data_IF_972800776518
#
_entry.id   IF_972800776518
#
_cell.length_a   1.000
_cell.length_b   1.000
_cell.length_c   1.000
_cell.angle_alpha   90.00
_cell.angle_beta   90.00
_cell.angle_gamma   90.00
#
_symmetry.space_group_name_H-M   'P 1'
#
loop_
_entity.id
_entity.type
_entity.pdbx_description
1 polymer ?
#
# COMPACT_ATOMS: atom_id res chain seq x y z
N UNK A 1 -11.87 -18.10 -8.48
CA UNK A 1 -12.44 -16.63 -7.29
C UNK A 1 -10.91 -16.74 -6.86
N UNK A 2 -9.95 -16.88 -7.07
CA UNK A 2 -8.79 -16.61 -5.86
C UNK A 2 -8.42 -15.08 -6.41
N UNK A 3 -7.96 -14.78 -7.35
CA UNK A 3 -7.49 -13.16 -7.66
C UNK A 3 -8.77 -12.49 -7.48
N UNK A 4 -9.72 -12.46 -7.26
CA UNK A 4 -10.83 -11.84 -7.14
C UNK A 4 -10.71 -11.16 -5.46
N UNK A 5 -10.67 -12.52 -4.81
CA UNK A 5 -10.41 -12.65 -3.39
C UNK A 5 -8.96 -11.80 -2.65
N UNK A 6 -7.71 -12.18 -3.44
CA UNK A 6 -6.46 -11.18 -3.70
C UNK A 6 -6.77 -9.55 -3.98
N UNK A 7 -7.31 -9.34 -4.98
CA UNK A 7 -7.49 -7.49 -4.85
C UNK A 7 -8.49 -7.22 -3.68
N UNK A 8 -9.54 -7.89 -2.90
CA UNK A 8 -11.13 -7.15 -2.25
C UNK A 8 -9.65 -7.01 -0.66
N UNK A 9 -8.67 -8.20 -0.24
CA UNK A 9 -7.76 -8.08 0.53
C UNK A 9 -6.94 -6.97 0.32
N UNK A 10 -6.38 -7.08 -1.17
CA UNK A 10 -5.50 -5.67 -0.89
C UNK A 10 -6.25 -4.07 -0.61
N UNK A 11 -7.42 -4.12 -1.47
CA UNK A 11 -7.96 -3.01 -1.35
C UNK A 11 -8.67 -2.72 -0.11
N UNK A 12 -9.00 -3.59 0.83
CA UNK A 12 -9.55 -3.84 1.96
C UNK A 12 -8.26 -3.06 2.41
N UNK A 13 -6.90 -3.37 2.89
CA UNK A 13 -5.81 -3.23 3.30
C UNK A 13 -5.56 -1.40 3.09
N UNK A 14 -5.61 -1.15 2.04
CA UNK A 14 -5.21 0.16 1.48
C UNK A 14 -6.19 0.91 1.87
N UNK A 15 -7.61 1.06 1.72
CA UNK A 15 -8.56 1.78 2.16
C UNK A 15 -8.84 1.58 4.12
N UNK A 16 -8.60 0.52 4.77
CA UNK A 16 -8.14 0.72 6.22
C UNK A 16 -6.79 1.72 6.31
N UNK A 17 -5.58 1.25 5.90
CA UNK A 17 -4.26 2.49 5.95
C UNK A 17 -4.30 3.70 5.66
N UNK A 18 -5.49 3.89 4.51
CA UNK A 18 -5.43 5.63 3.77
C UNK A 18 -6.59 6.43 4.72
N UNK A 19 -7.36 5.48 5.70
CA UNK A 19 -8.27 5.85 6.20
C UNK A 19 -7.92 6.44 7.95
N UNK A 20 -6.92 5.77 8.12
CA UNK A 20 -6.06 6.16 9.41
C UNK A 20 -6.01 7.05 9.91
N UNK A 21 -5.14 7.86 8.82
CA UNK A 21 -4.46 8.79 8.92
C UNK A 21 -5.61 10.33 9.36
N UNK A 22 -6.33 10.08 8.70
CA UNK A 22 -7.78 11.19 8.76
C UNK A 22 -8.46 10.63 10.22
N UNK A 23 -8.73 9.51 10.46
CA UNK A 23 -9.10 9.16 11.45
C UNK A 23 -8.00 9.41 13.04
N UNK A 24 -6.75 9.47 12.96
CA UNK A 24 -6.37 9.60 13.79
C UNK A 24 -6.08 10.92 14.07
N UNK A 25 -5.90 12.08 13.62
CA UNK A 25 -6.19 13.30 13.20
C UNK A 25 -7.68 13.64 13.74
N UNK A 26 -8.48 13.45 13.28
CA UNK A 26 -10.33 13.73 14.04
C UNK A 26 -9.86 13.00 15.28
N UNK A 27 -9.50 11.81 15.89
CA UNK A 27 -9.25 11.52 17.14
C UNK A 27 -8.59 12.67 17.99
N UNK A 28 -7.15 12.83 17.78
CA UNK A 28 -6.74 14.54 18.62
C UNK A 28 -7.30 15.23 18.83
N UNK A 29 -8.34 15.80 18.03
CA UNK A 29 -8.82 16.57 17.86
C UNK A 29 -9.96 16.62 18.54
N UNK A 30 -11.07 15.60 18.25
CA UNK A 30 -11.61 15.25 19.53
C UNK A 30 -12.07 15.04 20.68
N UNK A 31 -10.80 14.01 21.24
CA UNK A 31 -10.48 13.70 22.35
C UNK A 31 -9.82 14.95 23.27
N UNK A 32 -10.30 15.66 24.19
CA UNK A 32 -10.24 16.56 24.64
C UNK A 32 -8.19 16.28 25.32
N UNK A 33 -7.33 17.72 24.94
CA UNK A 33 -6.43 16.86 25.59
C UNK A 33 -5.45 17.21 27.13
N UNK A 34 -5.99 15.28 27.48
CA UNK A 34 -5.27 14.83 28.73
C UNK A 34 -4.35 14.50 28.50
N UNK A 35 -3.41 15.07 29.75
CA UNK A 35 -2.00 14.57 29.44
C UNK A 35 -1.52 12.98 29.05
N UNK A 36 -2.39 12.12 29.45
CA UNK A 36 -2.21 10.41 28.50
C UNK A 36 -2.53 10.30 27.61
N UNK A 37 -3.63 11.14 26.28
CA UNK A 37 -3.41 11.02 25.47
C UNK A 37 -2.32 11.16 24.46
N UNK A 38 -1.29 11.73 24.82
CA UNK A 38 -0.06 12.05 24.08
C UNK A 38 0.41 11.00 23.27
N UNK A 39 0.33 10.03 24.06
CA UNK A 39 1.11 8.82 23.83
C UNK A 39 0.36 7.89 22.46
N UNK A 40 -1.25 8.09 22.08
CA UNK A 40 -2.17 7.90 21.34
C UNK A 40 -1.83 9.10 20.17
N UNK A 41 -1.76 9.80 20.72
CA UNK A 41 -1.23 11.21 18.93
C UNK A 41 0.24 10.64 18.59
N UNK A 42 1.26 10.50 18.91
CA UNK A 42 2.54 9.99 18.64
C UNK A 42 2.30 8.72 18.08
N UNK A 43 1.76 7.50 18.60
CA UNK A 43 1.47 6.50 18.12
C UNK A 43 0.68 6.21 16.52
N UNK A 44 0.08 7.17 16.40
CA UNK A 44 -1.48 7.23 15.29
C UNK A 44 -0.47 7.73 14.23
N UNK A 45 1.01 8.80 14.67
CA UNK A 45 1.17 9.67 13.53
C UNK A 45 2.41 8.71 12.89
N UNK A 46 3.07 8.21 13.68
CA UNK A 46 3.85 7.18 13.52
C UNK A 46 3.88 6.01 12.86
N UNK A 47 1.98 5.31 13.08
CA UNK A 47 1.57 4.41 12.23
C UNK A 47 0.83 4.85 10.52
N UNK A 48 0.79 5.98 10.44
CA UNK A 48 -0.09 6.39 9.45
C UNK A 48 1.24 7.05 8.75
N UNK A 49 2.34 7.18 9.24
CA UNK A 49 3.94 7.56 8.39
C UNK A 49 4.49 6.35 7.98
N UNK A 50 4.70 5.61 8.62
CA UNK A 50 4.98 4.03 8.28
C UNK A 50 3.94 3.78 7.09
N UNK A 51 2.96 4.03 7.27
CA UNK A 51 2.13 3.50 6.07
C UNK A 51 2.27 3.75 4.89
N UNK A 52 2.26 5.41 4.89
CA UNK A 52 2.41 5.77 3.62
C UNK A 52 4.19 5.30 2.98
N UNK A 53 4.66 5.09 3.88
CA UNK A 53 6.11 5.01 3.30
C UNK A 53 6.15 3.83 2.36
N UNK A 54 5.31 2.39 3.55
CA UNK A 54 5.60 1.22 2.62
C UNK A 54 4.55 1.41 1.56
N UNK A 55 3.39 1.95 1.19
CA UNK A 55 2.54 2.35 -0.29
C UNK A 55 3.92 2.71 -1.26
N UNK A 56 4.16 3.81 -0.54
CA UNK A 56 5.57 4.59 -1.35
C UNK A 56 6.72 3.43 -2.01
N UNK A 57 7.11 2.73 -0.94
CA UNK A 57 8.12 1.42 -1.33
C UNK A 57 7.33 0.58 -1.82
N UNK A 58 6.27 0.15 -2.07
CA UNK A 58 5.52 -1.11 -2.98
C UNK A 58 5.43 -0.13 -4.32
N UNK A 59 5.00 1.06 -4.10
CA UNK A 59 5.14 1.59 -5.77
C UNK A 59 6.15 1.96 -6.68
N UNK A 60 7.28 2.53 -5.63
CA UNK A 60 8.37 2.53 -5.92
C UNK A 60 9.42 1.28 -6.37
N UNK A 61 8.91 -0.06 -5.95
CA UNK A 61 9.46 -0.96 -6.38
C UNK A 61 9.52 -1.56 -7.82
N UNK A 62 10.70 -1.99 -8.47
CA UNK A 62 10.39 -2.05 -9.70
C UNK A 62 9.79 -3.33 -10.23
N UNK A 63 9.28 -3.32 -11.03
CA UNK A 63 8.18 -4.69 -11.68
C UNK A 63 9.47 -5.07 -12.81
N UNK A 64 10.26 -5.77 -12.54
CA UNK A 64 10.88 -6.26 -13.56
C UNK A 64 10.48 -6.96 -14.67
N UNK A 65 10.69 -6.23 -15.82
CA UNK A 65 10.19 -6.77 -17.06
C UNK A 65 10.05 -8.22 -17.64
N UNK A 66 9.26 -8.64 -17.14
CA UNK A 66 8.72 -9.62 -17.61
C UNK A 66 8.95 -10.32 -18.96
N UNK A 67 10.48 -11.28 -19.27
CA UNK A 67 10.79 -11.04 -21.00
C UNK A 67 9.84 -12.00 -21.55
N UNK A 68 8.70 -11.39 -22.24
CA UNK A 68 7.92 -11.49 -23.16
C UNK A 68 9.11 -12.40 -24.26
N UNK A 69 8.92 -13.87 -24.31
CA UNK A 69 9.53 -14.49 -25.37
C UNK A 69 9.30 -14.40 -26.46
N UNK A 70 10.40 -13.13 -27.56
CA UNK A 70 10.35 -12.92 -28.99
C UNK A 70 10.10 -13.65 -29.54
N UNK A 71 8.54 -13.88 -30.78
CA UNK A 71 8.55 -14.64 -31.86
C UNK A 71 9.81 -14.86 -32.58
N UNK A 72 10.88 -14.95 -32.48
CA UNK A 72 12.22 -14.56 -33.93
C UNK A 72 12.67 -16.14 -34.09
N UNK A 73 11.80 -17.49 -33.58
CA UNK A 73 12.30 -18.74 -34.44
C UNK A 73 11.64 -18.77 -35.57
N UNK A 74 10.76 -18.35 -36.48
CA UNK A 74 9.95 -18.81 -37.44
C UNK A 74 10.88 -17.81 -39.08
N UNK A 75 11.83 -17.50 -39.02
CA UNK A 75 12.49 -17.60 -40.26
C UNK A 75 13.60 -18.11 -40.47
N UNK A 76 13.89 -19.45 -39.83
CA UNK A 76 15.00 -20.61 -40.42
C UNK A 76 14.34 -21.61 -41.20
N UNK A 77 14.42 -21.92 -42.22
CA UNK A 77 14.30 -23.27 -42.92
C UNK A 77 12.89 -23.54 -43.73
N UNK A 78 13.79 -22.52 -45.40
CA UNK A 78 13.34 -23.66 -46.15
C UNK A 78 13.66 -22.60 -47.58
N UNK A 79 14.70 -22.72 -47.92
CA UNK A 79 15.48 -22.43 -49.08
C UNK A 79 15.89 -23.31 -49.16
#
# INVERSE_FOLDING_TARGET
METFIRYVKIQLFVFLCGIVGPIFLIVFFAVQPEPDTKWLYWAGLFVTTGDILIALALTHAPVDDVAVPGFSQRRRGRG
#
